data_IF_819500059329
#
_entry.id   IF_819500059329
#
_cell.length_a   1.000
_cell.length_b   1.000
_cell.length_c   1.000
_cell.angle_alpha   90.00
_cell.angle_beta   90.00
_cell.angle_gamma   90.00
#
_symmetry.space_group_name_H-M   'P 1'
#
loop_
_entity.id
_entity.type
_entity.pdbx_description
1 polymer ?
#
# COMPACT_ATOMS: atom_id res chain seq x y z
N UNK A 1 56.28 14.97 3.94
CA UNK A 1 56.45 13.67 3.21
C UNK A 1 54.57 12.80 3.57
N UNK A 2 54.70 13.09 2.38
CA UNK A 2 52.76 12.76 2.24
C UNK A 2 52.71 11.53 1.53
N UNK A 3 52.24 10.97 2.54
CA UNK A 3 52.09 9.10 2.07
C UNK A 3 50.96 8.55 0.79
N UNK A 4 51.44 8.51 -0.36
CA UNK A 4 50.65 8.11 -1.64
C UNK A 4 50.15 6.39 -1.44
N UNK A 5 48.60 6.21 -1.15
CA UNK A 5 48.18 5.12 -0.84
C UNK A 5 47.57 4.82 -2.56
N UNK A 6 48.32 3.98 -2.66
CA UNK A 6 48.10 3.36 -3.96
C UNK A 6 46.79 2.43 -4.32
N UNK A 7 45.28 2.92 -4.20
CA UNK A 7 44.83 1.79 -4.44
C UNK A 7 44.59 1.03 -5.88
N UNK A 8 44.61 -0.42 -5.18
CA UNK A 8 44.93 -1.69 -6.18
C UNK A 8 43.46 -1.81 -6.19
N UNK A 9 42.59 -1.65 -7.26
CA UNK A 9 41.41 -2.16 -7.99
C UNK A 9 41.96 -3.63 -8.15
N UNK A 10 41.56 -4.33 -7.56
CA UNK A 10 41.56 -6.31 -7.57
C UNK A 10 40.64 -6.50 -8.62
N UNK A 11 41.27 -6.45 -10.15
CA UNK A 11 40.56 -7.01 -11.11
C UNK A 11 40.60 -8.42 -11.17
N UNK A 12 39.64 -8.32 -10.68
CA UNK A 12 38.41 -9.98 -11.02
C UNK A 12 39.18 -10.48 -12.11
N UNK A 13 39.49 -12.14 -11.85
CA UNK A 13 39.72 -13.03 -13.22
C UNK A 13 38.34 -12.98 -14.17
N UNK A 14 38.77 -11.86 -15.23
CA UNK A 14 37.96 -11.74 -16.23
C UNK A 14 37.29 -12.76 -17.26
N UNK A 15 36.45 -13.65 -17.09
CA UNK A 15 36.33 -14.92 -17.48
C UNK A 15 35.36 -14.15 -18.51
N UNK A 16 35.57 -14.98 -19.92
CA UNK A 16 34.20 -14.69 -20.90
C UNK A 16 33.26 -14.28 -20.78
N UNK A 17 32.31 -13.51 -20.93
CA UNK A 17 31.19 -14.01 -20.29
C UNK A 17 30.29 -14.47 -21.89
N UNK A 18 29.26 -15.00 -21.70
CA UNK A 18 28.35 -15.26 -23.03
C UNK A 18 27.39 -14.24 -23.01
N UNK A 19 27.12 -13.99 -24.36
CA UNK A 19 26.36 -12.88 -24.78
C UNK A 19 25.04 -13.19 -24.45
N UNK A 20 24.34 -12.42 -24.03
CA UNK A 20 22.55 -12.44 -23.57
C UNK A 20 21.95 -12.78 -24.47
N UNK A 21 22.51 -12.51 -25.91
CA UNK A 21 20.95 -12.42 -26.69
C UNK A 21 21.16 -13.54 -27.83
N UNK A 22 22.60 -14.22 -27.91
CA UNK A 22 22.68 -15.36 -29.07
C UNK A 22 23.72 -15.97 -28.47
N UNK A 23 23.86 -16.04 -27.28
CA UNK A 23 24.72 -16.77 -26.22
C UNK A 23 26.25 -17.71 -26.83
N UNK A 24 26.72 -16.55 -27.36
CA UNK A 24 27.98 -16.73 -28.04
C UNK A 24 29.61 -15.71 -26.86
N UNK A 25 30.27 -16.41 -27.34
CA UNK A 25 31.37 -15.71 -25.95
C UNK A 25 32.05 -14.24 -26.89
N UNK A 26 31.86 -13.43 -25.64
CA UNK A 26 32.61 -12.11 -25.78
C UNK A 26 33.96 -11.80 -25.17
N UNK A 27 34.44 -11.63 -26.62
CA UNK A 27 36.16 -11.33 -25.92
C UNK A 27 35.72 -9.72 -24.74
N UNK A 28 36.85 -10.13 -23.60
CA UNK A 28 36.71 -9.44 -22.28
C UNK A 28 37.12 -7.88 -23.03
N UNK A 29 36.35 -7.31 -21.85
CA UNK A 29 36.33 -5.49 -22.33
C UNK A 29 35.35 -5.31 -23.45
N UNK A 30 34.95 -6.21 -24.42
CA UNK A 30 33.60 -5.56 -25.19
C UNK A 30 32.72 -5.44 -24.66
N UNK A 31 31.82 -4.13 -24.97
CA UNK A 31 30.55 -3.85 -25.21
C UNK A 31 29.49 -4.36 -25.94
N UNK A 32 29.69 -4.68 -26.91
CA UNK A 32 28.97 -5.40 -28.08
C UNK A 32 29.48 -6.04 -28.54
N UNK A 33 28.62 -7.39 -28.90
CA UNK A 33 28.61 -8.82 -29.07
C UNK A 33 28.66 -8.53 -30.71
N UNK A 34 30.11 -9.47 -31.27
CA UNK A 34 30.42 -8.91 -32.62
C UNK A 34 29.74 -9.84 -33.63
N UNK A 35 29.24 -10.90 -32.85
CA UNK A 35 28.21 -11.30 -33.43
C UNK A 35 26.79 -11.00 -33.88
N UNK A 36 26.25 -10.42 -32.95
CA UNK A 36 24.78 -10.03 -33.34
C UNK A 36 24.59 -8.41 -33.23
N UNK A 37 25.68 -7.82 -33.18
CA UNK A 37 25.62 -6.41 -32.61
C UNK A 37 24.88 -5.91 -31.14
N UNK A 38 24.23 -6.70 -30.69
CA UNK A 38 23.80 -6.16 -29.50
C UNK A 38 25.04 -5.45 -28.69
N UNK A 39 24.68 -4.26 -28.02
CA UNK A 39 25.22 -4.06 -26.78
C UNK A 39 24.62 -4.51 -25.68
N UNK A 40 25.78 -4.91 -24.94
CA UNK A 40 25.34 -6.01 -23.58
C UNK A 40 24.58 -5.25 -22.47
N UNK A 41 24.89 -4.03 -22.36
CA UNK A 41 24.28 -2.95 -20.83
C UNK A 41 22.95 -2.73 -21.14
N UNK A 42 22.87 -2.51 -22.71
CA UNK A 42 21.33 -1.70 -23.44
C UNK A 42 20.10 -2.74 -23.18
N UNK A 43 20.91 -4.40 -23.32
CA UNK A 43 20.18 -5.21 -23.75
C UNK A 43 19.77 -6.05 -22.12
N UNK A 44 20.59 -5.72 -21.13
CA UNK A 44 20.43 -6.23 -19.51
C UNK A 44 19.57 -4.97 -19.47
N UNK A 45 19.51 -3.74 -19.39
CA UNK A 45 18.24 -2.71 -19.31
C UNK A 45 17.03 -2.79 -19.53
N UNK A 46 17.20 -3.57 -20.36
CA UNK A 46 15.51 -3.49 -21.44
C UNK A 46 15.03 -4.59 -21.09
N UNK A 47 15.87 -5.99 -20.90
CA UNK A 47 15.67 -7.28 -20.06
C UNK A 47 15.13 -6.93 -18.75
N UNK A 48 16.13 -6.01 -18.01
CA UNK A 48 15.35 -5.95 -16.88
C UNK A 48 14.03 -5.06 -16.35
N UNK A 49 13.98 -3.95 -17.24
CA UNK A 49 12.56 -3.20 -17.08
C UNK A 49 11.56 -4.24 -17.61
N UNK A 50 11.57 -5.41 -18.61
CA UNK A 50 10.19 -5.95 -18.82
C UNK A 50 10.05 -7.14 -17.85
N UNK A 51 11.42 -7.29 -17.17
CA UNK A 51 11.14 -8.54 -15.82
C UNK A 51 10.14 -7.67 -15.19
N UNK A 52 10.53 -6.70 -14.24
CA UNK A 52 10.02 -5.74 -13.83
C UNK A 52 8.40 -5.43 -13.71
N UNK A 53 8.31 -4.88 -15.13
CA UNK A 53 6.45 -4.58 -15.50
C UNK A 53 5.86 -5.74 -15.59
N UNK A 54 6.64 -6.85 -16.27
CA UNK A 54 5.98 -8.65 -16.07
C UNK A 54 5.87 -8.67 -14.82
N UNK A 55 6.62 -9.29 -13.70
CA UNK A 55 5.87 -9.29 -11.81
C UNK A 55 5.37 -8.36 -11.34
N UNK A 56 5.33 -7.12 -11.85
CA UNK A 56 4.69 -6.36 -10.66
C UNK A 56 3.03 -6.22 -11.52
N UNK A 57 3.03 -5.56 -12.65
CA UNK A 57 1.71 -5.60 -13.39
C UNK A 57 1.50 -4.12 -13.24
N UNK A 58 0.61 -3.34 -14.08
CA UNK A 58 -0.03 -2.09 -13.90
C UNK A 58 1.63 -1.30 -13.99
N UNK A 59 2.01 -0.95 -14.37
CA UNK A 59 3.45 -0.14 -14.35
C UNK A 59 3.67 0.06 -15.55
N UNK A 60 3.01 -0.67 -16.99
CA UNK A 60 3.56 -0.67 -18.27
C UNK A 60 3.82 0.83 -19.08
N UNK A 61 3.29 1.67 -18.20
CA UNK A 61 3.49 3.16 -18.33
C UNK A 61 4.15 3.74 -17.90
N UNK A 62 5.22 3.71 -17.15
CA UNK A 62 6.63 3.86 -16.76
C UNK A 62 7.85 3.34 -17.64
N UNK A 63 8.94 4.86 -17.79
CA UNK A 63 9.94 4.32 -18.39
C UNK A 63 11.23 3.50 -17.49
N UNK A 64 12.09 3.36 -18.27
CA UNK A 64 13.37 2.19 -17.39
C UNK A 64 14.07 3.80 -16.50
N UNK A 65 14.32 4.82 -16.78
CA UNK A 65 14.75 5.87 -15.54
C UNK A 65 13.67 6.13 -14.34
N UNK A 66 12.33 5.99 -14.24
CA UNK A 66 11.26 6.02 -13.25
C UNK A 66 11.23 4.42 -12.68
N UNK A 67 11.50 4.14 -13.34
CA UNK A 67 11.82 2.22 -12.75
C UNK A 67 13.08 2.28 -11.41
N UNK A 68 14.42 2.75 -12.41
CA UNK A 68 15.34 2.94 -11.60
C UNK A 68 15.25 3.95 -10.64
N UNK A 69 14.93 4.94 -10.85
CA UNK A 69 14.02 5.96 -9.47
C UNK A 69 13.14 4.85 -8.60
N UNK A 70 12.51 4.43 -8.66
CA UNK A 70 11.83 3.45 -7.79
C UNK A 70 12.39 2.48 -7.01
N UNK A 71 13.42 1.70 -7.89
CA UNK A 71 14.12 0.88 -7.32
C UNK A 71 15.18 1.80 -5.71
N UNK A 72 15.96 2.96 -6.40
CA UNK A 72 16.77 3.59 -5.48
C UNK A 72 16.13 4.37 -4.60
N UNK A 73 14.59 4.82 -4.71
CA UNK A 73 13.68 5.17 -3.24
C UNK A 73 13.63 3.61 -2.73
N UNK A 74 13.60 2.78 -2.82
CA UNK A 74 13.36 1.26 -2.32
C UNK A 74 14.34 1.13 -1.64
N UNK A 75 15.19 1.26 -1.86
CA UNK A 75 16.68 0.27 -1.25
C UNK A 75 17.28 1.90 -0.44
N UNK A 76 16.64 2.96 -0.69
CA UNK A 76 16.72 3.88 0.60
C UNK A 76 16.42 3.53 2.02
N UNK A 77 15.21 3.31 1.43
CA UNK A 77 13.68 2.77 2.30
C UNK A 77 14.34 1.73 3.48
N UNK A 78 14.71 0.87 2.60
CA UNK A 78 15.11 -0.73 3.35
C UNK A 78 16.69 -0.15 4.08
N UNK A 79 17.27 0.37 3.72
CA UNK A 79 18.32 0.79 4.87
C UNK A 79 17.75 1.50 6.28
N UNK A 80 16.52 2.31 6.14
CA UNK A 80 15.50 2.79 7.64
C UNK A 80 14.70 2.42 7.30
N UNK A 81 14.63 0.76 7.19
CA UNK A 81 13.21 -0.19 7.31
C UNK A 81 12.47 0.38 8.58
N UNK A 82 12.96 0.77 9.68
CA UNK A 82 11.95 0.80 10.96
C UNK A 82 11.77 2.18 10.86
N UNK A 83 11.82 3.05 10.43
CA UNK A 83 11.88 4.63 10.06
C UNK A 83 9.79 4.64 9.15
N UNK A 84 9.35 4.69 9.72
CA UNK A 84 7.53 4.75 9.86
C UNK A 84 6.90 5.62 8.74
N UNK A 85 8.07 6.93 9.13
CA UNK A 85 8.06 8.08 7.96
C UNK A 85 8.48 8.33 6.45
N UNK A 86 9.76 7.38 6.73
CA UNK A 86 10.77 6.67 4.81
C UNK A 86 9.60 6.32 4.30
N UNK A 87 8.21 4.65 5.12
CA UNK A 87 8.09 4.29 4.14
C UNK A 87 6.77 5.05 3.56
N UNK A 88 6.42 6.16 4.35
CA UNK A 88 5.41 7.18 4.08
C UNK A 88 5.43 7.83 2.77
N UNK A 89 7.11 8.35 2.87
CA UNK A 89 7.46 8.81 1.60
C UNK A 89 7.76 8.25 0.48
N UNK A 90 7.68 6.94 0.52
CA UNK A 90 7.76 6.25 -0.73
C UNK A 90 6.76 5.66 -1.23
N UNK A 91 5.69 5.69 -0.38
CA UNK A 91 4.34 5.29 -0.40
C UNK A 91 3.60 6.75 -1.34
N UNK A 92 3.76 7.64 -0.88
CA UNK A 92 3.60 8.84 -1.69
C UNK A 92 4.32 9.17 -2.93
N UNK A 93 5.44 8.88 -2.89
CA UNK A 93 5.96 9.01 -3.94
C UNK A 93 5.91 7.67 -5.13
N UNK A 94 4.94 6.34 -5.18
CA UNK A 94 4.46 5.54 -5.93
C UNK A 94 3.08 6.01 -6.21
N UNK A 95 2.47 6.66 -5.63
CA UNK A 95 1.20 7.03 -5.26
C UNK A 95 1.62 8.46 -6.78
N UNK A 96 2.48 9.57 -6.38
CA UNK A 96 2.62 10.25 -7.39
C UNK A 96 2.11 10.11 -9.03
N UNK A 97 3.18 8.69 -8.90
CA UNK A 97 4.03 8.05 -10.46
C UNK A 97 2.85 7.41 -10.49
N UNK A 98 1.83 7.19 -9.96
CA UNK A 98 1.04 5.94 -10.59
C UNK A 98 1.59 4.53 -10.34
N UNK A 99 2.52 4.11 -9.29
CA UNK A 99 3.15 3.18 -9.19
C UNK A 99 2.80 2.83 -8.09
N UNK A 100 1.84 2.76 -7.68
CA UNK A 100 1.55 1.52 -6.47
C UNK A 100 1.57 0.03 -6.26
N UNK A 101 1.29 -0.40 -7.74
CA UNK A 101 1.61 -2.16 -7.36
C UNK A 101 2.90 -2.70 -7.69
N UNK A 102 3.77 -1.28 -7.83
CA UNK A 102 5.41 -2.05 -7.46
C UNK A 102 5.77 -1.66 -5.80
N UNK A 103 4.72 -0.91 -5.06
CA UNK A 103 5.74 -0.83 -3.63
C UNK A 103 4.23 -1.67 -2.94
N UNK A 104 3.04 -1.86 -3.38
CA UNK A 104 2.80 -3.94 -3.45
C UNK A 104 3.64 -5.13 -3.49
N UNK A 105 3.99 -4.84 -4.43
CA UNK A 105 4.91 -6.07 -4.96
C UNK A 105 6.28 -6.19 -3.99
N UNK A 106 7.07 -4.74 -3.62
CA UNK A 106 8.09 -4.71 -2.67
C UNK A 106 7.90 -5.18 -1.33
N UNK A 107 6.24 -4.68 -0.74
CA UNK A 107 6.00 -5.52 0.38
C UNK A 107 5.76 -7.00 0.71
N UNK A 108 5.30 -7.33 -0.33
CA UNK A 108 5.14 -8.85 -0.37
C UNK A 108 6.12 -9.49 -0.55
N UNK A 109 7.09 -8.87 -1.24
CA UNK A 109 8.43 -9.59 -1.62
C UNK A 109 9.28 -9.67 0.07
N UNK A 110 8.88 -8.47 1.08
CA UNK A 110 9.83 -8.63 2.21
C UNK A 110 9.09 -9.70 3.41
N UNK A 111 7.11 -9.87 2.97
CA UNK A 111 6.57 -10.63 3.69
C UNK A 111 6.99 -11.89 3.09
N UNK A 112 7.83 -12.33 2.09
CA UNK A 112 8.16 -13.61 1.89
C UNK A 112 9.45 -14.27 2.12
N UNK A 113 10.09 -13.41 2.47
CA UNK A 113 11.61 -13.70 3.20
C UNK A 113 11.28 -13.51 4.71
N UNK A 114 10.25 -12.64 5.08
CA UNK A 114 10.05 -12.76 6.88
C UNK A 114 8.35 -12.83 6.80
N UNK A 115 7.70 -13.83 7.25
CA UNK A 115 6.43 -13.86 6.95
C UNK A 115 5.79 -13.03 8.00
N UNK A 116 6.32 -12.44 9.07
CA UNK A 116 5.89 -12.10 10.39
C UNK A 116 6.22 -10.73 10.79
N UNK A 117 6.65 -9.93 9.35
CA UNK A 117 6.91 -8.61 9.37
C UNK A 117 5.43 -7.92 8.78
N UNK A 118 5.22 -7.05 10.38
CA UNK A 118 4.39 -6.54 10.87
C UNK A 118 4.28 -5.00 9.75
N UNK A 119 5.29 -4.10 9.79
CA UNK A 119 5.99 -3.47 8.58
C UNK A 119 5.35 -3.40 7.02
N UNK A 120 5.73 -4.67 6.83
CA UNK A 120 5.49 -4.95 5.57
C UNK A 120 3.93 -5.10 5.50
N UNK A 121 3.77 -5.92 6.22
CA UNK A 121 2.25 -6.55 6.28
C UNK A 121 1.52 -5.05 6.50
N UNK A 122 1.36 -4.23 7.05
CA UNK A 122 0.85 -2.86 7.31
C UNK A 122 0.96 -2.05 5.99
N UNK A 123 2.17 -2.15 5.67
CA UNK A 123 2.33 -0.92 4.52
C UNK A 123 1.58 -1.54 2.98
N UNK A 124 1.64 -3.07 2.75
CA UNK A 124 1.29 -3.27 1.75
C UNK A 124 -0.20 -3.54 1.94
N UNK A 125 -0.98 -3.00 3.06
CA UNK A 125 -2.50 -3.19 3.02
C UNK A 125 -2.97 -1.60 2.72
N UNK A 126 -2.20 -0.30 3.28
CA UNK A 126 -2.17 0.75 2.83
C UNK A 126 -1.86 1.13 1.53
N UNK A 127 -0.80 0.34 1.15
CA UNK A 127 -0.30 0.81 -0.43
C UNK A 127 -1.78 0.19 -1.48
N UNK A 128 -2.35 -0.97 -0.67
CA UNK A 128 -3.76 -1.43 -1.78
C UNK A 128 -4.83 -0.77 -1.63
N UNK A 129 -5.52 -0.31 -0.56
CA UNK A 129 -6.31 0.81 0.04
C UNK A 129 -6.19 1.76 -0.97
N UNK A 130 -5.07 2.37 -1.08
CA UNK A 130 -4.49 3.90 -1.96
C UNK A 130 -5.18 3.27 -3.59
N UNK A 131 -4.80 1.91 -3.98
CA UNK A 131 -4.90 1.59 -5.25
C UNK A 131 -6.70 1.34 -5.59
N UNK A 132 -7.19 1.07 -4.22
CA UNK A 132 -8.96 0.82 -4.50
C UNK A 132 -9.52 1.93 -4.11
N UNK A 133 -8.83 2.62 -3.76
CA UNK A 133 -9.89 4.22 -3.04
C UNK A 133 -10.56 5.08 -4.75
N UNK A 134 -11.59 5.12 -5.15
CA UNK A 134 -12.27 5.88 -5.98
C UNK A 134 -11.99 7.05 -6.04
N UNK A 135 -10.69 7.49 -7.36
CA UNK A 135 -9.84 8.36 -7.16
C UNK A 135 -11.45 9.32 -7.86
N UNK A 136 -12.24 9.83 -6.92
CA UNK A 136 -13.29 11.08 -6.92
C UNK A 136 -12.17 12.50 -7.35
N UNK A 137 -12.47 12.36 -8.28
CA UNK A 137 -11.85 13.96 -9.20
C UNK A 137 -10.94 14.70 -8.71
N UNK A 138 -9.40 14.96 -8.94
CA UNK A 138 -9.08 15.88 -8.97
C UNK A 138 -9.55 17.06 -8.79
N UNK A 139 -9.03 18.18 -7.19
CA UNK A 139 -8.98 19.01 -6.92
C UNK A 139 -7.81 19.18 -5.76
N UNK A 140 -7.08 20.08 -6.25
CA UNK A 140 -6.34 20.86 -4.90
C UNK A 140 -6.18 20.35 -3.90
N UNK A 141 -4.86 20.42 -3.03
CA UNK A 141 -4.67 19.92 -1.54
C UNK A 141 -5.03 21.43 -0.68
N UNK A 142 -6.40 21.79 -0.58
CA UNK A 142 -6.67 22.52 0.77
C UNK A 142 -6.40 21.40 2.28
N UNK A 143 -5.67 21.36 2.88
CA UNK A 143 -5.03 20.82 4.28
C UNK A 143 -6.54 21.11 5.22
N UNK A 144 -7.57 20.13 4.90
CA UNK A 144 -7.88 19.78 6.29
C UNK A 144 -7.97 18.05 6.44
N UNK A 145 -7.26 17.91 7.10
CA UNK A 145 -7.21 16.70 8.48
C UNK A 145 -8.62 16.94 8.93
N UNK A 146 -9.66 16.48 8.83
CA UNK A 146 -10.78 16.34 9.73
C UNK A 146 -11.09 14.29 9.63
N UNK A 147 -10.80 13.76 9.90
CA UNK A 147 -10.83 12.76 11.23
C UNK A 147 -11.64 11.53 10.11
N UNK A 148 -10.91 10.53 9.96
CA UNK A 148 -11.43 9.00 9.85
C UNK A 148 -11.78 8.94 11.39
N UNK A 149 -13.37 9.37 11.49
CA UNK A 149 -14.10 8.50 12.59
C UNK A 149 -14.69 7.48 12.15
N UNK A 150 -14.09 6.21 12.37
CA UNK A 150 -15.20 5.20 12.78
C UNK A 150 -16.88 5.86 13.53
N UNK A 151 -17.81 6.52 12.84
CA UNK A 151 -18.39 7.61 13.48
C UNK A 151 -19.35 7.18 14.94
N UNK A 152 -18.50 7.98 16.11
CA UNK A 152 -19.13 7.72 17.07
C UNK A 152 -20.31 7.89 17.48
N UNK A 153 -20.90 8.86 16.58
CA UNK A 153 -22.29 9.06 16.08
C UNK A 153 -23.59 7.90 16.24
N UNK A 154 -22.61 6.76 15.61
CA UNK A 154 -23.78 5.18 15.08
C UNK A 154 -23.89 4.59 16.73
N UNK A 155 -22.40 4.83 17.78
CA UNK A 155 -22.97 4.44 19.22
C UNK A 155 -23.69 5.43 19.76
N UNK A 156 -23.77 6.60 19.82
CA UNK A 156 -24.21 7.51 20.32
C UNK A 156 -25.87 7.26 19.75
N UNK A 157 -25.91 6.92 18.71
CA UNK A 157 -27.65 6.91 18.50
C UNK A 157 -28.31 5.83 18.81
N UNK A 158 -27.84 4.31 18.83
CA UNK A 158 -28.48 3.42 19.28
C UNK A 158 -28.42 3.74 21.16
N UNK A 159 -27.83 4.90 21.37
CA UNK A 159 -28.43 4.46 23.17
C UNK A 159 -29.38 5.60 23.02
N UNK A 160 -29.22 6.93 22.39
CA UNK A 160 -30.84 7.44 22.29
C UNK A 160 -31.53 7.09 22.06
N UNK A 161 -31.64 5.91 21.37
CA UNK A 161 -32.94 5.18 20.89
C UNK A 161 -33.57 4.18 21.94
N UNK A 162 -32.78 3.59 22.49
CA UNK A 162 -32.79 2.68 23.87
C UNK A 162 -33.79 3.76 24.84
N UNK A 163 -32.96 4.80 25.39
CA UNK A 163 -33.52 5.67 26.18
C UNK A 163 -35.15 6.71 26.30
N UNK A 164 -35.20 6.67 24.22
CA UNK A 164 -36.57 7.40 23.74
C UNK A 164 -37.55 6.29 23.86
N UNK A 165 -37.49 5.33 23.72
CA UNK A 165 -38.14 4.10 23.92
C UNK A 165 -38.48 3.86 25.12
N UNK A 166 -37.54 3.86 26.34
CA UNK A 166 -38.09 3.60 27.43
C UNK A 166 -38.86 4.85 27.95
N UNK A 167 -38.58 5.92 27.68
CA UNK A 167 -39.15 7.33 27.79
C UNK A 167 -40.75 7.19 27.56
N UNK A 168 -40.51 6.55 25.88
CA UNK A 168 -42.39 6.49 25.67
C UNK A 168 -43.25 5.17 26.42
N UNK A 169 -42.34 4.59 27.02
CA UNK A 169 -42.86 3.57 27.76
C UNK A 169 -43.63 4.37 28.95
N UNK A 170 -42.67 4.66 30.23
CA UNK A 170 -43.41 5.26 31.03
C UNK A 170 -44.03 6.33 31.00
N UNK A 171 -43.92 7.66 29.78
CA UNK A 171 -44.57 8.68 29.41
C UNK A 171 -46.64 7.66 29.19
N UNK A 172 -46.15 6.88 28.28
CA UNK A 172 -47.47 6.01 27.82
C UNK A 172 -48.20 5.24 29.03
N UNK A 173 -47.67 5.22 30.46
CA UNK A 173 -47.99 4.44 31.61
C UNK A 173 -48.91 5.78 32.36
N UNK A 174 -47.96 6.77 32.14
CA UNK A 174 -48.81 7.88 33.40
C UNK A 174 -49.93 8.58 32.40
N UNK A 175 -49.98 8.86 31.25
CA UNK A 175 -51.49 8.73 30.79
C UNK A 175 -52.20 7.83 29.90
N UNK A 176 -53.58 7.40 30.68
CA UNK A 176 -54.14 6.58 30.16
C UNK A 176 -54.62 7.01 28.66
N UNK A 177 -54.69 8.03 27.86
CA UNK A 177 -55.46 8.46 26.68
C UNK A 177 -54.06 8.26 25.57
N UNK A 178 -52.85 7.65 26.03
CA UNK A 178 -51.66 7.63 25.11
C UNK A 178 -51.40 5.79 25.17
N UNK A 179 -51.89 4.87 25.76
CA UNK A 179 -51.48 3.61 25.95
C UNK A 179 -50.77 3.21 24.29
N UNK A 180 -51.44 3.50 23.52
CA UNK A 180 -50.75 3.47 21.91
C UNK A 180 -49.15 3.62 22.32
N UNK A 181 -48.96 4.72 22.83
CA UNK A 181 -47.18 5.10 23.26
C UNK A 181 -46.59 4.14 23.90
N UNK A 182 -47.27 3.01 24.52
CA UNK A 182 -46.15 2.20 25.19
C UNK A 182 -46.03 0.69 23.95
N UNK A 183 -46.96 0.36 23.21
CA UNK A 183 -46.75 -1.05 22.14
C UNK A 183 -45.51 0.07 21.24
N UNK A 184 -45.83 1.69 20.46
CA UNK A 184 -44.92 1.93 19.80
C UNK A 184 -43.15 1.89 20.77
N UNK A 185 -43.30 2.01 22.16
CA UNK A 185 -41.98 1.83 22.44
C UNK A 185 -41.46 0.51 23.11
N UNK A 186 -42.26 -0.26 22.65
CA UNK A 186 -41.59 -1.76 22.73
C UNK A 186 -41.32 -2.01 21.39
N UNK A 187 -42.02 -2.03 20.71
CA UNK A 187 -41.60 -2.06 18.92
C UNK A 187 -40.23 -1.36 18.63
N UNK A 188 -39.87 -0.50 19.19
CA UNK A 188 -38.55 0.40 19.13
C UNK A 188 -37.43 -0.13 19.93
N UNK A 189 -37.73 -0.37 20.95
CA UNK A 189 -36.84 -1.32 21.88
C UNK A 189 -36.42 -2.54 21.34
N UNK A 190 -37.18 -3.88 20.94
CA UNK A 190 -37.19 -5.16 19.91
C UNK A 190 -36.16 -4.43 18.80
N UNK A 191 -36.52 -3.32 18.10
CA UNK A 191 -35.45 -3.06 17.17
C UNK A 191 -34.04 -2.55 17.46
N UNK A 192 -34.23 -1.59 18.25
CA UNK A 192 -32.71 -1.14 19.08
C UNK A 192 -31.91 -2.43 19.53
N UNK A 193 -32.75 -3.08 20.18
CA UNK A 193 -31.65 -4.17 20.46
C UNK A 193 -31.06 -5.23 19.92
N UNK A 194 -31.99 -5.90 18.59
CA UNK A 194 -31.57 -6.68 17.89
C UNK A 194 -30.70 -5.74 16.72
N UNK A 195 -30.92 -4.55 16.26
CA UNK A 195 -29.09 -4.04 15.51
C UNK A 195 -28.07 -3.85 17.22
N UNK A 196 -28.18 -3.91 17.81
CA UNK A 196 -27.19 -4.30 19.01
C UNK A 196 -26.39 -5.26 18.88
N UNK A 197 -26.79 -6.36 18.57
CA UNK A 197 -27.14 -7.22 18.99
C UNK A 197 -26.00 -8.06 17.14
N UNK A 198 -26.64 -7.83 16.06
CA UNK A 198 -26.44 -7.71 14.59
C UNK A 198 -25.01 -6.97 14.81
N UNK A 199 -24.93 -5.72 15.02
CA UNK A 199 -23.41 -5.22 15.23
C UNK A 199 -22.78 -5.74 15.91
N UNK A 200 -22.95 -6.08 17.34
CA UNK A 200 -21.39 -6.58 17.70
C UNK A 200 -21.06 -8.16 17.23
N UNK A 201 -21.90 -8.53 16.27
CA UNK A 201 -21.69 -10.33 16.12
C UNK A 201 -20.86 -9.47 14.72
N UNK A 202 -21.02 -8.20 13.51
CA UNK A 202 -20.47 -8.25 12.04
C UNK A 202 -19.54 -7.00 13.19
N UNK A 203 -18.39 -6.60 13.54
CA UNK A 203 -17.53 -5.59 14.02
C UNK A 203 -17.15 -5.13 12.43
N UNK A 204 -17.31 -5.84 11.39
CA UNK A 204 -16.59 -5.38 10.00
C UNK A 204 -17.39 -4.33 9.11
N UNK A 205 -18.75 -3.85 9.96
CA UNK A 205 -19.65 -3.23 8.91
C UNK A 205 -19.60 -1.67 9.98
#
# INVERSE_FOLDING_TARGET
MDEYQIEFEVNSPETPAPCPACGKEMLIGHKECYSCGVIVERFNSIQHERGVKEKVGGIDHLTLEHIKQLEHQWKKLVVNYHDQKAHEEFLGYCFKRQALPYAVHCYSRMMDIDGDDDIASMMRRRAFTMISAPIEGTATPEKKSIVDSRFPFLKWVNWIGIFFSSFCMVSGMMIPQARNLIGLGASFLVIFIALYIFRRKNPSL
#
